data_IF_394026548275
#
_entry.id   IF_394026548275
#
_cell.length_a   1.000
_cell.length_b   1.000
_cell.length_c   1.000
_cell.angle_alpha   90.00
_cell.angle_beta   90.00
_cell.angle_gamma   90.00
#
_symmetry.space_group_name_H-M   'P 1'
#
loop_
_entity.id
_entity.type
_entity.pdbx_description
1 polymer ?
#
# COMPACT_ATOMS: atom_id res chain seq x y z
N UNK A 1 -22.03 15.15 24.77
CA UNK A 1 -21.74 13.62 24.64
C UNK A 1 -21.91 13.38 23.22
N UNK A 2 -20.77 12.71 22.33
CA UNK A 2 -21.22 12.31 21.06
C UNK A 2 -22.30 11.89 20.54
N UNK A 3 -23.33 12.72 19.62
CA UNK A 3 -24.14 11.98 19.10
C UNK A 3 -24.14 10.46 18.31
N UNK A 4 -24.60 9.40 18.61
CA UNK A 4 -24.10 7.80 18.06
C UNK A 4 -23.47 7.89 16.11
N UNK A 5 -24.03 8.53 15.35
CA UNK A 5 -22.99 8.84 13.85
C UNK A 5 -22.01 9.03 14.44
N UNK A 6 -21.72 10.58 15.21
CA UNK A 6 -20.28 10.93 15.51
C UNK A 6 -19.40 9.76 16.35
N UNK A 7 -20.22 8.80 17.62
CA UNK A 7 -19.39 7.31 17.64
C UNK A 7 -19.09 6.86 16.48
N UNK A 8 -19.38 6.68 15.69
CA UNK A 8 -19.48 5.57 14.12
C UNK A 8 -18.39 6.29 13.69
N UNK A 9 -18.46 7.76 13.08
CA UNK A 9 -17.67 8.35 12.45
C UNK A 9 -15.89 7.84 12.95
N UNK A 10 -16.02 8.54 13.85
CA UNK A 10 -14.48 8.50 14.95
C UNK A 10 -14.22 7.01 15.19
N UNK A 11 -14.74 6.37 15.55
CA UNK A 11 -14.75 4.44 15.50
C UNK A 11 -13.85 4.46 13.88
N UNK A 12 -15.37 4.57 12.95
CA UNK A 12 -14.54 4.23 11.58
C UNK A 12 -13.18 5.02 11.57
N UNK A 13 -12.97 6.07 11.48
CA UNK A 13 -11.83 7.07 11.41
C UNK A 13 -10.61 6.54 12.06
N UNK A 14 -10.75 6.06 12.88
CA UNK A 14 -9.50 5.65 14.00
C UNK A 14 -9.00 4.29 13.68
N UNK A 15 -9.91 3.27 13.67
CA UNK A 15 -9.97 2.34 12.96
C UNK A 15 -8.88 2.15 11.70
N UNK A 16 -9.17 2.91 11.00
CA UNK A 16 -8.17 2.90 9.92
C UNK A 16 -6.71 3.60 9.98
N UNK A 17 -6.57 4.70 10.60
CA UNK A 17 -5.38 4.99 11.18
C UNK A 17 -4.98 3.85 11.37
N UNK A 18 -4.98 3.32 12.77
CA UNK A 18 -4.41 2.16 13.37
C UNK A 18 -4.01 1.51 12.08
N UNK A 19 -5.11 0.35 11.71
CA UNK A 19 -4.73 -0.19 10.28
C UNK A 19 -3.48 0.08 9.90
N UNK A 20 -3.58 1.37 9.11
CA UNK A 20 -2.37 2.05 8.12
C UNK A 20 -0.99 2.27 8.95
N UNK A 21 -0.85 2.89 10.06
CA UNK A 21 0.03 3.10 11.62
C UNK A 21 0.56 1.44 11.27
N UNK A 22 -0.64 0.76 11.54
CA UNK A 22 0.05 -1.15 12.05
C UNK A 22 0.83 -1.67 10.53
N UNK A 23 0.47 -1.66 9.17
CA UNK A 23 0.71 -2.08 8.15
C UNK A 23 2.06 -1.08 7.77
N UNK A 24 2.26 0.05 8.39
CA UNK A 24 3.68 0.77 8.02
C UNK A 24 4.65 0.68 8.94
N UNK A 25 4.73 -0.02 10.22
CA UNK A 25 5.59 -0.77 10.68
C UNK A 25 5.93 -1.93 10.57
N UNK A 26 4.64 -2.61 10.39
CA UNK A 26 5.09 -4.21 9.50
C UNK A 26 5.54 -4.03 8.14
N UNK A 27 5.40 -2.95 7.69
CA UNK A 27 5.91 -3.13 6.19
C UNK A 27 8.18 -2.75 6.41
N UNK A 28 8.46 -2.20 7.63
CA UNK A 28 9.41 -1.65 8.09
C UNK A 28 10.30 -3.14 8.62
N UNK A 29 9.46 -3.96 9.45
CA UNK A 29 9.97 -4.58 10.75
C UNK A 29 10.03 -6.45 9.69
N UNK A 30 8.77 -6.40 8.87
CA UNK A 30 8.42 -8.11 8.77
C UNK A 30 9.37 -7.82 7.34
N UNK A 31 10.09 -9.12 6.97
CA UNK A 31 10.79 -9.74 5.11
C UNK A 31 9.53 -9.95 5.26
N UNK A 32 9.28 -9.03 3.24
CA UNK A 32 8.86 -9.58 2.44
C UNK A 32 8.72 -11.52 2.10
N UNK A 33 7.83 -11.66 2.22
CA UNK A 33 7.57 -13.56 1.81
C UNK A 33 7.89 -13.26 0.34
N UNK A 34 8.37 -14.30 -0.33
CA UNK A 34 8.70 -14.58 -1.80
C UNK A 34 7.70 -15.79 -2.02
N UNK A 35 6.45 -15.30 -2.85
CA UNK A 35 5.15 -16.33 -2.46
C UNK A 35 5.48 -16.48 -4.44
N UNK A 36 6.45 -16.49 -5.15
CA UNK A 36 6.88 -16.60 -6.65
C UNK A 36 5.36 -16.44 -7.23
N UNK A 37 4.90 -14.78 -7.37
CA UNK A 37 3.86 -14.41 -7.70
C UNK A 37 4.21 -13.35 -8.41
N UNK A 38 3.26 -12.95 -9.46
CA UNK A 38 3.68 -12.02 -10.64
C UNK A 38 3.88 -10.83 -9.55
N UNK A 39 5.51 -9.91 -10.15
CA UNK A 39 5.47 -8.42 -9.99
C UNK A 39 6.01 -7.53 -10.68
N UNK A 40 5.03 -6.34 -10.76
CA UNK A 40 5.36 -5.45 -11.56
C UNK A 40 7.06 -5.35 -11.99
N UNK A 41 7.55 -4.91 -13.25
CA UNK A 41 8.87 -4.40 -13.50
C UNK A 41 9.02 -3.31 -13.36
N UNK A 42 10.24 -2.71 -12.73
CA UNK A 42 9.97 -1.54 -12.56
C UNK A 42 10.47 -0.58 -14.02
N UNK A 43 10.08 0.51 -13.85
CA UNK A 43 10.72 1.69 -15.23
C UNK A 43 11.85 1.99 -14.87
N UNK A 44 13.43 1.76 -15.18
CA UNK A 44 14.94 2.03 -14.75
C UNK A 44 15.02 3.27 -15.38
N UNK A 45 13.96 4.27 -16.09
CA UNK A 45 14.05 5.55 -16.38
C UNK A 45 13.77 6.19 -15.06
N UNK A 46 12.90 5.66 -14.59
CA UNK A 46 12.17 6.58 -13.72
C UNK A 46 12.96 7.21 -12.28
N UNK A 47 12.89 8.57 -12.05
CA UNK A 47 13.53 8.82 -11.01
C UNK A 47 12.99 8.87 -9.64
N UNK A 48 13.87 8.33 -8.57
CA UNK A 48 13.47 8.72 -7.52
C UNK A 48 13.46 9.58 -7.07
N UNK A 49 12.95 9.83 -5.86
CA UNK A 49 12.68 11.24 -4.83
C UNK A 49 12.97 10.65 -3.48
N UNK A 50 13.68 11.28 -2.61
CA UNK A 50 13.52 10.74 -1.86
C UNK A 50 11.99 10.88 -0.80
N UNK A 51 11.10 11.69 -1.70
CA UNK A 51 9.69 11.54 -0.70
C UNK A 51 8.92 10.18 -1.44
N UNK A 52 9.45 9.32 -2.57
CA UNK A 52 9.47 8.20 -3.26
C UNK A 52 8.86 7.05 -1.75
N UNK A 53 10.39 7.28 -1.69
CA UNK A 53 11.23 6.54 -0.64
C UNK A 53 10.45 6.29 0.89
N UNK A 54 10.04 7.31 1.11
CA UNK A 54 8.77 7.77 2.11
C UNK A 54 7.55 7.18 2.06
N UNK A 55 7.24 7.45 0.77
CA UNK A 55 5.80 6.60 0.86
C UNK A 55 5.79 5.22 0.56
N UNK A 56 7.58 4.65 -0.06
CA UNK A 56 6.98 3.05 -0.07
C UNK A 56 7.06 2.92 1.06
N UNK A 57 7.88 3.46 2.08
CA UNK A 57 7.84 3.19 3.42
C UNK A 57 6.74 2.93 4.24
N UNK A 58 5.90 3.88 4.14
CA UNK A 58 5.12 3.92 5.12
C UNK A 58 3.49 3.23 4.25
N UNK A 59 3.34 3.29 3.07
CA UNK A 59 2.39 3.07 2.08
C UNK A 59 2.62 1.59 1.04
N UNK A 60 3.80 1.11 1.41
CA UNK A 60 4.28 0.15 0.33
C UNK A 60 3.93 -0.83 0.56
N UNK A 61 3.41 -1.20 1.65
CA UNK A 61 2.84 -2.71 1.85
C UNK A 61 1.70 -2.57 1.07
N UNK A 62 0.63 -1.44 1.43
CA UNK A 62 -0.62 -1.31 0.49
C UNK A 62 -0.41 -1.91 -1.18
N UNK A 63 0.60 -2.03 -1.49
CA UNK A 63 1.12 -2.29 -3.17
C UNK A 63 1.12 -3.97 -3.07
N UNK A 64 0.61 -4.36 -2.13
CA UNK A 64 1.56 -5.81 -2.15
C UNK A 64 0.54 -7.04 -3.06
N UNK A 65 0.64 -8.27 -3.45
CA UNK A 65 -0.66 -8.53 -4.23
C UNK A 65 -1.18 -7.85 -5.10
N UNK A 66 -2.52 -8.26 -5.41
CA UNK A 66 -3.42 -7.77 -6.33
C UNK A 66 -3.37 -6.61 -6.72
N UNK A 67 -3.06 -5.84 -5.67
CA UNK A 67 -3.05 -3.86 -5.69
C UNK A 67 -1.45 -3.90 -6.98
N UNK A 68 -0.10 -4.48 -6.56
CA UNK A 68 0.45 -4.66 -7.51
C UNK A 68 -0.19 -4.80 -9.09
N UNK A 69 -0.86 -5.75 -9.26
CA UNK A 69 -1.33 -6.35 -11.00
C UNK A 69 -1.96 -5.42 -11.30
N UNK A 70 -3.14 -4.66 -10.06
CA UNK A 70 -4.08 -3.95 -10.77
C UNK A 70 -3.37 -2.31 -10.94
N UNK A 71 -2.51 -1.80 -10.56
CA UNK A 71 -1.69 -0.59 -10.70
C UNK A 71 -0.82 -1.08 -12.10
N UNK A 72 -0.48 -2.24 -12.07
CA UNK A 72 0.52 -2.45 -13.64
C UNK A 72 -0.68 -2.46 -14.17
N UNK A 73 -2.06 -3.18 -14.63
CA UNK A 73 -2.87 -2.71 -15.81
C UNK A 73 -3.61 -0.94 -15.78
N UNK A 74 -3.59 -0.50 -14.87
CA UNK A 74 -4.07 0.90 -14.85
C UNK A 74 -2.66 1.54 -15.38
N UNK A 75 -1.49 1.46 -15.67
CA UNK A 75 -0.14 2.06 -15.84
C UNK A 75 0.03 1.63 -17.02
N UNK A 76 -0.22 0.50 -17.64
CA UNK A 76 0.09 -0.65 -19.04
C UNK A 76 -0.85 -0.97 -19.64
N UNK A 77 -2.21 -1.74 -19.28
CA UNK A 77 -2.92 -2.09 -19.31
C UNK A 77 -2.69 -3.81 -19.44
N UNK A 78 -3.99 -4.35 -19.80
CA UNK A 78 -3.28 -6.45 -19.99
C UNK A 78 -1.96 -6.29 -20.12
N UNK A 79 -1.09 -7.18 -20.01
CA UNK A 79 0.25 -7.68 -20.20
C UNK A 79 -0.18 -9.48 -20.06
N UNK A 80 -0.11 -10.00 -21.35
CA UNK A 80 -0.17 -11.51 -21.58
C UNK A 80 1.03 -11.83 -21.28
N UNK A 81 1.68 -12.92 -20.75
CA UNK A 81 2.98 -13.59 -21.14
C UNK A 81 3.00 -14.64 -21.92
#
# INVERSE_FOLDING_TARGET
MYSPRQKILWFAFSSRIFVLFLQAISNVILPDHNADVFVSPEDPTLRKSRLDFIVDIVLGGMKRWDAQYFIHIAQYGYTYE
#
